data_IF_613406033576
#
_entry.id   IF_613406033576
#
_cell.length_a   1.000
_cell.length_b   1.000
_cell.length_c   1.000
_cell.angle_alpha   90.00
_cell.angle_beta   90.00
_cell.angle_gamma   90.00
#
_symmetry.space_group_name_H-M   'P 1'
#
loop_
_entity.id
_entity.type
_entity.pdbx_description
1 polymer ?
#
# COMPACT_ATOMS: atom_id res chain seq x y z
N UNK A 1 -25.52 15.70 18.45
CA UNK A 1 -25.34 16.19 16.97
C UNK A 1 -24.08 16.02 16.43
N UNK A 2 -22.95 16.06 16.91
CA UNK A 2 -21.98 16.16 16.76
C UNK A 2 -21.16 14.54 17.03
N UNK A 3 -21.54 13.88 16.84
CA UNK A 3 -21.44 12.45 16.85
C UNK A 3 -21.82 11.68 15.66
N UNK A 4 -23.13 12.20 15.41
CA UNK A 4 -23.83 11.73 14.14
C UNK A 4 -23.23 12.05 12.46
N UNK A 5 -22.66 13.59 13.10
CA UNK A 5 -22.01 14.06 11.73
C UNK A 5 -20.77 13.31 11.81
N UNK A 6 -19.57 13.03 12.76
CA UNK A 6 -18.67 12.51 12.60
C UNK A 6 -19.49 10.85 11.94
N UNK A 7 -19.93 10.32 12.25
CA UNK A 7 -20.57 9.29 11.76
C UNK A 7 -20.80 9.03 10.34
N UNK A 8 -21.57 10.17 10.00
CA UNK A 8 -21.72 10.27 8.61
C UNK A 8 -20.63 10.48 7.68
N UNK A 9 -19.46 10.82 8.21
CA UNK A 9 -18.16 11.20 7.60
C UNK A 9 -17.55 10.03 7.66
N UNK A 10 -17.13 9.61 8.52
CA UNK A 10 -16.46 8.24 8.40
C UNK A 10 -17.23 7.43 7.47
N UNK A 11 -18.32 6.96 7.31
CA UNK A 11 -19.44 6.26 6.49
C UNK A 11 -18.76 6.60 4.97
N UNK A 12 -18.58 8.00 4.79
CA UNK A 12 -18.68 8.60 3.72
C UNK A 12 -17.37 8.23 3.18
N UNK A 13 -16.05 8.65 3.96
CA UNK A 13 -14.44 8.49 3.45
C UNK A 13 -14.36 6.74 3.28
N UNK A 14 -15.40 5.54 4.26
CA UNK A 14 -14.96 4.35 3.61
C UNK A 14 -15.50 4.02 2.61
N UNK A 15 -16.60 4.46 2.09
CA UNK A 15 -17.47 4.33 0.84
C UNK A 15 -16.65 4.78 -0.45
N UNK A 16 -15.65 5.73 -0.61
CA UNK A 16 -15.26 6.63 -1.37
C UNK A 16 -13.85 5.50 -1.34
N UNK A 17 -13.22 5.53 -0.15
CA UNK A 17 -11.88 4.71 -0.12
C UNK A 17 -12.12 3.44 -0.69
N UNK A 18 -13.43 2.60 -0.25
CA UNK A 18 -13.32 1.21 -1.10
C UNK A 18 -13.66 1.27 -2.87
N UNK A 19 -13.90 2.74 -3.65
CA UNK A 19 -13.58 3.08 -4.88
C UNK A 19 -14.89 3.37 -5.13
N UNK A 20 -16.20 3.32 -4.31
CA UNK A 20 -17.92 3.61 -4.54
C UNK A 20 -17.26 5.35 -5.31
N UNK A 21 -17.96 5.23 -6.80
CA UNK A 21 -18.67 6.76 -7.14
C UNK A 21 -19.22 7.41 -5.89
N UNK A 22 -18.90 8.91 -6.91
CA UNK A 22 -19.71 10.21 -6.00
C UNK A 22 -21.67 9.87 -5.87
N UNK A 23 -21.67 9.63 -7.16
CA UNK A 23 -23.74 9.34 -6.82
C UNK A 23 -23.84 7.69 -5.86
N UNK A 24 -22.51 6.62 -6.36
CA UNK A 24 -22.94 5.46 -5.03
C UNK A 24 -23.03 6.15 -3.82
N UNK A 25 -21.69 7.01 -3.52
CA UNK A 25 -21.51 7.50 -1.80
C UNK A 25 -22.51 7.97 -1.41
N UNK A 26 -22.84 8.80 -2.83
CA UNK A 26 -24.18 10.12 -2.23
C UNK A 26 -25.29 9.05 -1.88
N UNK A 27 -25.88 7.87 -2.47
CA UNK A 27 -27.03 7.32 -1.72
C UNK A 27 -26.88 6.54 -0.43
N UNK A 28 -25.00 6.09 -0.18
CA UNK A 28 -24.99 5.34 0.63
C UNK A 28 -25.13 6.30 1.76
N UNK A 29 -24.70 7.42 1.66
CA UNK A 29 -24.68 8.13 2.88
C UNK A 29 -25.42 8.99 3.03
N UNK A 30 -26.67 8.98 2.22
CA UNK A 30 -27.96 10.07 2.43
C UNK A 30 -27.62 11.27 2.22
N UNK A 31 -26.44 11.63 1.53
CA UNK A 31 -25.85 13.11 0.63
C UNK A 31 -26.58 13.22 -0.53
N UNK A 32 -25.92 14.95 -1.00
CA UNK A 32 -25.75 14.94 -2.22
C UNK A 32 -25.25 15.38 -2.65
N UNK A 33 -24.79 14.96 -4.12
CA UNK A 33 -23.36 14.60 -4.98
C UNK A 33 -22.77 16.41 -4.84
N UNK A 34 -23.70 17.51 -4.70
CA UNK A 34 -22.83 18.31 -4.36
C UNK A 34 -22.06 18.59 -3.16
N UNK A 35 -22.74 18.13 -2.05
CA UNK A 35 -22.24 17.78 -0.74
C UNK A 35 -20.97 17.25 -1.08
N UNK A 36 -20.50 15.72 -1.40
CA UNK A 36 -19.47 14.96 -1.61
C UNK A 36 -18.57 16.16 -2.56
N UNK A 37 -18.89 16.16 -3.50
CA UNK A 37 -17.85 17.41 -4.47
C UNK A 37 -17.43 18.33 -3.68
N UNK A 38 -18.23 19.15 -2.52
CA UNK A 38 -17.77 20.34 -1.93
C UNK A 38 -16.58 19.15 -0.83
N UNK A 39 -17.29 18.07 -0.45
CA UNK A 39 -16.26 17.74 0.90
C UNK A 39 -15.11 17.34 0.07
N UNK A 40 -15.17 16.58 -1.16
CA UNK A 40 -13.30 16.29 -1.61
C UNK A 40 -13.12 17.59 -2.09
N UNK A 41 -13.37 18.76 -2.59
CA UNK A 41 -12.28 19.83 -2.66
C UNK A 41 -11.84 20.80 -1.38
N UNK A 42 -12.68 20.02 0.12
CA UNK A 42 -12.01 20.12 1.25
C UNK A 42 -10.53 19.85 1.42
N UNK A 43 -9.29 20.02 1.84
CA UNK A 43 -7.91 19.54 1.92
C UNK A 43 -8.19 18.64 3.11
N UNK A 44 -8.67 18.93 3.63
CA UNK A 44 -8.11 18.12 5.62
C UNK A 44 -9.24 16.76 4.62
N UNK A 45 -10.43 16.47 3.99
CA UNK A 45 -11.17 15.47 3.69
C UNK A 45 -10.44 14.46 2.86
N UNK A 46 -9.66 15.34 1.74
CA UNK A 46 -7.99 14.93 0.95
C UNK A 46 -7.65 13.69 1.54
N UNK A 47 -6.68 14.45 2.40
CA UNK A 47 -5.60 13.77 3.62
C UNK A 47 -6.32 12.34 4.31
N UNK A 48 -7.85 12.90 4.67
CA UNK A 48 -8.37 11.58 5.39
C UNK A 48 -8.58 10.55 4.44
N UNK A 49 -9.14 10.39 3.36
CA UNK A 49 -9.38 9.88 2.39
C UNK A 49 -8.19 9.03 2.00
N UNK A 50 -6.79 10.16 1.29
CA UNK A 50 -5.55 9.44 1.21
C UNK A 50 -5.15 8.39 2.23
N UNK A 51 -5.05 9.10 3.49
CA UNK A 51 -4.40 7.97 4.46
C UNK A 51 -5.09 6.79 4.78
N UNK A 52 -6.61 6.89 4.90
CA UNK A 52 -7.45 5.46 4.75
C UNK A 52 -6.87 4.78 3.44
N UNK A 53 -6.82 4.86 2.41
CA UNK A 53 -6.65 4.16 1.55
C UNK A 53 -5.35 3.97 1.48
N UNK A 54 -4.13 4.69 1.55
CA UNK A 54 -2.40 4.23 1.65
C UNK A 54 -2.75 2.77 3.06
N UNK A 55 -3.64 3.26 4.45
CA UNK A 55 -3.76 2.09 5.54
C UNK A 55 -4.98 0.92 4.97
N UNK A 56 -5.42 0.98 3.77
CA UNK A 56 -6.28 -0.30 3.22
C UNK A 56 -4.91 -0.91 2.55
N UNK A 57 -4.28 -0.35 1.37
CA UNK A 57 -3.23 -0.77 0.55
C UNK A 57 -2.72 -1.83 1.48
N UNK A 58 -1.51 -0.40 2.55
CA UNK A 58 -0.78 -1.47 3.21
C UNK A 58 -1.40 -2.73 4.20
N UNK A 59 -2.37 -3.14 4.44
CA UNK A 59 -3.09 -4.06 4.96
C UNK A 59 -3.18 -5.03 3.92
N UNK A 60 -3.51 -4.70 2.84
CA UNK A 60 -3.70 -5.75 1.73
C UNK A 60 -2.34 -6.47 1.03
N UNK A 61 -1.15 -5.78 1.01
CA UNK A 61 0.04 -5.79 0.90
C UNK A 61 0.61 -6.90 1.71
N UNK A 62 0.26 -6.79 3.34
CA UNK A 62 0.56 -7.43 3.68
C UNK A 62 0.07 -8.98 3.74
N UNK A 63 -1.46 -9.18 3.80
CA UNK A 63 -1.94 -10.31 3.21
C UNK A 63 -1.97 -10.82 2.46
N UNK A 64 -1.14 -10.36 0.78
CA UNK A 64 -0.95 -10.74 -0.39
C UNK A 64 0.89 -10.99 0.07
N UNK A 65 1.34 -10.96 0.82
CA UNK A 65 2.75 -10.96 1.33
C UNK A 65 2.68 -11.99 2.28
N UNK A 66 1.98 -12.28 3.20
CA UNK A 66 1.08 -13.70 3.87
C UNK A 66 0.99 -14.91 2.53
N UNK A 67 -0.07 -14.55 1.85
CA UNK A 67 -0.19 -15.58 0.36
C UNK A 67 0.41 -15.50 -0.14
N UNK A 68 1.62 -15.25 -0.18
CA UNK A 68 2.47 -15.33 -1.95
C UNK A 68 3.71 -16.96 -1.48
N UNK A 69 3.53 -17.18 0.41
CA UNK A 69 4.34 -18.74 0.44
C UNK A 69 3.14 -19.50 -0.10
N UNK A 70 1.72 -19.23 -0.02
CA UNK A 70 1.26 -20.45 -1.16
C UNK A 70 0.50 -20.70 -2.29
N UNK A 71 1.51 -19.62 -3.22
CA UNK A 71 1.68 -19.33 -4.73
C UNK A 71 3.14 -20.09 -4.77
N UNK A 72 4.09 -19.86 -4.16
CA UNK A 72 5.39 -20.74 -4.19
C UNK A 72 5.53 -22.17 -3.91
N UNK A 73 4.12 -22.41 -3.38
CA UNK A 73 4.35 -24.05 -2.80
C UNK A 73 3.52 -25.05 -3.88
N UNK A 74 2.63 -23.75 -4.91
CA UNK A 74 1.57 -24.42 -5.91
C UNK A 74 2.86 -24.03 -7.12
N UNK A 75 3.41 -23.56 -7.53
CA UNK A 75 4.76 -23.29 -8.26
C UNK A 75 5.50 -24.41 -8.13
N UNK A 76 5.79 -24.84 -6.94
CA UNK A 76 6.62 -25.98 -6.44
C UNK A 76 5.81 -27.41 -7.25
N UNK A 77 4.63 -27.37 -6.87
CA UNK A 77 4.00 -28.72 -7.32
C UNK A 77 3.79 -28.59 -8.45
N UNK A 78 3.47 -28.10 -9.42
CA UNK A 78 3.45 -27.79 -10.41
C UNK A 78 4.62 -28.04 -11.64
N UNK A 79 5.50 -28.18 -10.48
CA UNK A 79 7.07 -28.30 -11.53
C UNK A 79 7.11 -29.66 -11.08
N UNK A 80 6.85 -30.37 -10.48
CA UNK A 80 6.55 -31.57 -10.41
C UNK A 80 5.35 -32.74 -11.24
N UNK A 81 4.66 -32.36 -10.84
CA UNK A 81 3.36 -33.32 -11.22
C UNK A 81 2.28 -32.31 -12.12
N UNK A 82 2.96 -32.08 -13.51
CA UNK A 82 2.30 -31.42 -14.10
C UNK A 82 2.44 -31.54 -15.83
N UNK A 83 1.40 -31.57 -16.83
CA UNK A 83 1.97 -31.48 -18.50
C UNK A 83 3.45 -30.97 -18.44
N UNK A 84 4.33 -31.06 -19.73
CA UNK A 84 5.41 -30.54 -19.61
C UNK A 84 5.35 -28.78 -20.12
N UNK A 85 4.28 -28.03 -20.48
CA UNK A 85 3.80 -26.76 -20.47
C UNK A 85 3.62 -26.12 -19.10
N UNK A 86 2.52 -26.57 -18.28
CA UNK A 86 2.43 -26.18 -17.17
C UNK A 86 3.89 -25.89 -16.44
N UNK A 87 4.74 -27.46 -16.38
CA UNK A 87 5.77 -27.58 -15.61
C UNK A 87 6.81 -26.08 -16.31
N UNK A 88 6.80 -26.27 -17.26
CA UNK A 88 7.80 -24.65 -18.42
C UNK A 88 6.85 -23.54 -18.01
N UNK A 89 6.17 -23.31 -18.05
CA UNK A 89 5.29 -21.83 -17.15
C UNK A 89 5.47 -22.10 -16.00
N UNK A 90 5.81 -22.98 -14.78
CA UNK A 90 5.58 -22.95 -13.53
C UNK A 90 7.33 -22.43 -13.27
N UNK A 91 8.19 -23.14 -13.81
CA UNK A 91 9.39 -23.28 -13.52
C UNK A 91 10.07 -21.45 -14.00
N UNK A 92 8.99 -20.84 -15.42
CA UNK A 92 9.80 -19.65 -15.38
C UNK A 92 9.15 -18.24 -14.57
N UNK A 93 7.99 -19.02 -14.15
CA UNK A 93 7.39 -17.63 -13.23
C UNK A 93 8.18 -17.73 -12.05
N UNK A 94 8.59 -18.68 -11.39
CA UNK A 94 9.51 -18.81 -10.58
C UNK A 94 11.08 -18.36 -10.51
N UNK A 95 11.46 -18.87 -11.69
CA UNK A 95 12.42 -17.97 -11.99
C UNK A 95 12.65 -16.14 -11.97
N UNK A 96 11.25 -15.54 -12.45
CA UNK A 96 10.97 -14.40 -12.96
C UNK A 96 10.74 -13.44 -11.71
N UNK A 97 10.16 -14.23 -10.99
CA UNK A 97 9.66 -13.80 -9.45
C UNK A 97 10.64 -14.01 -8.72
N UNK A 98 11.57 -15.08 -8.58
CA UNK A 98 12.80 -14.77 -7.91
C UNK A 98 13.63 -13.94 -8.17
N UNK A 99 14.06 -13.39 -9.71
CA UNK A 99 15.09 -12.44 -9.82
C UNK A 99 14.59 -11.28 -9.60
N UNK A 100 13.08 -10.77 -9.92
CA UNK A 100 12.83 -9.41 -9.52
C UNK A 100 12.44 -9.42 -7.73
N UNK A 101 12.70 -9.90 -6.59
CA UNK A 101 12.79 -9.78 -5.41
C UNK A 101 14.31 -9.61 -4.95
N UNK A 102 14.94 -11.10 -5.82
CA UNK A 102 16.17 -10.67 -5.34
C UNK A 102 16.99 -9.09 -5.35
N UNK A 103 16.33 -8.49 -6.74
CA UNK A 103 16.47 -7.01 -7.45
C UNK A 103 15.76 -5.84 -6.21
N UNK A 104 14.85 -6.24 -5.95
CA UNK A 104 14.35 -5.40 -4.91
C UNK A 104 14.65 -5.48 -3.42
N UNK A 105 15.05 -6.95 -3.21
CA UNK A 105 16.11 -6.92 -1.99
C UNK A 105 17.31 -6.01 -1.60
N UNK A 106 17.93 -6.24 -2.92
CA UNK A 106 19.38 -5.93 -3.15
C UNK A 106 19.46 -3.88 -3.27
N UNK A 107 18.01 -3.45 -4.13
CA UNK A 107 18.21 -2.08 -3.67
C UNK A 107 17.76 -1.18 -2.58
N UNK A 108 16.90 -2.14 -2.00
CA UNK A 108 16.26 -1.64 -0.41
C UNK A 108 17.66 -1.66 0.33
N UNK A 109 18.31 -2.66 0.28
CA UNK A 109 19.62 -2.69 1.14
C UNK A 109 20.64 -1.56 0.63
N UNK A 110 20.84 -1.53 -0.55
CA UNK A 110 21.48 -0.01 -0.83
C UNK A 110 20.85 0.91 -0.71
N UNK A 111 19.42 1.14 -0.62
CA UNK A 111 18.69 1.98 -0.18
C UNK A 111 19.25 3.06 0.72
N UNK A 112 18.75 1.98 2.19
CA UNK A 112 19.09 2.03 3.06
C UNK A 112 20.84 2.25 4.07
N UNK A 113 21.82 1.39 2.77
CA UNK A 113 22.93 2.00 2.98
C UNK A 113 23.30 3.55 2.95
N UNK A 114 22.93 4.32 1.83
CA UNK A 114 22.64 5.43 1.19
C UNK A 114 22.08 6.78 2.32
N UNK A 115 20.76 5.69 2.67
CA UNK A 115 19.96 7.06 3.47
C UNK A 115 21.26 7.26 5.41
N UNK A 116 21.63 6.25 5.83
CA UNK A 116 22.60 5.74 7.09
C UNK A 116 23.73 6.93 6.95
N UNK A 117 24.40 6.91 5.38
CA UNK A 117 26.17 7.45 5.04
C UNK A 117 25.19 9.20 5.02
N UNK A 118 24.00 9.36 4.22
CA UNK A 118 23.31 11.17 4.25
C UNK A 118 23.36 11.41 5.90
N UNK A 119 22.70 10.53 6.70
CA UNK A 119 22.19 10.84 8.23
C UNK A 119 23.43 10.96 8.97
N UNK A 120 24.61 10.38 8.67
CA UNK A 120 26.22 10.79 9.16
C UNK A 120 26.79 12.28 8.74
N UNK A 121 26.21 12.48 7.55
CA UNK A 121 27.13 13.97 7.11
C UNK A 121 26.26 14.79 7.95
N UNK A 122 24.76 14.70 8.05
CA UNK A 122 24.50 15.89 8.70
C UNK A 122 24.25 15.90 10.06
N UNK A 123 25.38 14.84 10.91
CA UNK A 123 25.45 15.35 11.89
C UNK A 123 26.25 16.45 12.37
N UNK A 124 25.95 17.39 13.17
CA UNK A 124 26.81 18.90 13.40
C UNK A 124 27.89 18.32 14.04
N UNK A 125 29.51 18.84 13.31
CA UNK A 125 30.71 18.44 14.13
C UNK A 125 30.53 18.92 15.43
N UNK A 126 31.31 18.77 16.59
CA UNK A 126 31.18 19.17 17.71
C UNK A 126 31.67 20.53 17.75
N UNK A 127 30.71 21.07 18.30
CA UNK A 127 30.83 22.78 18.16
C UNK A 127 31.70 22.91 19.23
N UNK A 128 32.92 23.26 19.05
CA UNK A 128 33.98 23.61 19.40
C UNK A 128 33.47 24.36 21.55
N UNK A 129 34.12 23.25 22.41
CA UNK A 129 34.50 23.95 23.43
C UNK A 129 35.45 24.55 24.09
N UNK A 130 35.61 25.56 23.37
CA UNK A 130 36.39 26.81 24.09
C UNK A 130 35.42 28.03 24.56
N UNK A 131 35.52 27.59 25.92
CA UNK A 131 34.97 29.28 26.96
C UNK A 131 36.06 29.34 27.70
#
# INVERSE_FOLDING_TARGET
MAEQRKKNEDALLLALACGATVEAAARQCGLTDRTIYRRLSEPAFKDRLQALRTDMVARAAGMLTAAAGEAVRTLLQLQKDAPATVRLGAAKAVLEVGMKLREIVDLEARMAALEARLAEQDKPGPRGLYA
#
